data_IF_711926700223
#
_entry.id   IF_711926700223
#
_cell.length_a   1.000
_cell.length_b   1.000
_cell.length_c   1.000
_cell.angle_alpha   90.00
_cell.angle_beta   90.00
_cell.angle_gamma   90.00
#
_symmetry.space_group_name_H-M   'P 1'
#
loop_
_entity.id
_entity.type
_entity.pdbx_description
1 polymer ?
#
# COMPACT_ATOMS: atom_id res chain seq x y z
N UNK A 1 35.91 7.89 -0.34
CA UNK A 1 35.71 6.78 -0.96
C UNK A 1 33.92 6.86 -0.42
N UNK A 2 33.60 7.48 -1.62
CA UNK A 2 31.83 7.50 -1.58
C UNK A 2 31.31 7.09 -3.24
N UNK A 3 30.56 5.64 -2.72
CA UNK A 3 29.80 5.33 -4.09
C UNK A 3 28.76 6.07 -4.36
N UNK A 4 28.46 6.80 -5.36
CA UNK A 4 26.98 7.24 -5.31
C UNK A 4 26.34 6.36 -6.05
N UNK A 5 25.70 5.51 -5.60
CA UNK A 5 24.70 4.66 -6.35
C UNK A 5 23.71 5.69 -6.82
N UNK A 6 23.49 6.64 -8.07
CA UNK A 6 22.58 6.58 -8.66
C UNK A 6 21.91 5.79 -9.43
N UNK A 7 20.65 5.24 -8.99
CA UNK A 7 19.76 4.51 -9.76
C UNK A 7 18.51 5.44 -10.36
N UNK A 8 18.34 5.25 -10.99
CA UNK A 8 17.49 5.81 -12.23
C UNK A 8 16.06 5.74 -11.88
N UNK A 9 14.90 6.77 -12.02
CA UNK A 9 13.49 6.07 -12.45
C UNK A 9 13.11 5.18 -13.21
N UNK A 10 13.71 3.84 -13.05
CA UNK A 10 13.60 2.75 -13.80
C UNK A 10 11.77 2.62 -13.59
N UNK A 11 11.53 2.18 -14.29
CA UNK A 11 10.22 0.91 -13.99
C UNK A 11 10.23 -0.14 -13.22
N UNK A 12 9.77 -0.14 -12.01
CA UNK A 12 10.26 -1.69 -11.57
C UNK A 12 9.20 -2.56 -12.30
N UNK A 13 9.85 -3.06 -13.41
CA UNK A 13 9.43 -4.35 -13.80
C UNK A 13 10.37 -5.34 -13.11
N UNK A 14 9.86 -5.93 -12.00
CA UNK A 14 9.97 -7.00 -11.86
C UNK A 14 10.31 -8.24 -12.17
N UNK A 15 11.10 -8.54 -12.37
CA UNK A 15 11.17 -9.79 -13.89
C UNK A 15 10.07 -10.95 -13.86
N UNK A 16 8.81 -11.51 -14.11
CA UNK A 16 8.08 -11.92 -14.24
C UNK A 16 6.40 -11.45 -13.67
N UNK A 17 6.68 -9.89 -13.13
CA UNK A 17 5.54 -9.14 -13.03
C UNK A 17 5.01 -9.61 -14.62
N UNK A 18 4.02 -10.24 -14.82
CA UNK A 18 2.49 -9.73 -15.77
C UNK A 18 2.00 -8.64 -15.53
N UNK A 19 1.62 -7.82 -16.93
CA UNK A 19 0.92 -6.51 -16.78
C UNK A 19 -0.08 -6.92 -16.77
N UNK A 20 -1.08 -6.80 -15.70
CA UNK A 20 -2.76 -6.52 -15.26
C UNK A 20 -3.20 -6.19 -16.46
N UNK A 21 -3.87 -6.95 -18.00
CA UNK A 21 -4.40 -6.40 -18.73
C UNK A 21 -4.81 -5.26 -18.77
N UNK A 22 -5.26 -4.29 -19.74
CA UNK A 22 -6.08 -3.36 -19.97
C UNK A 22 -7.31 -3.33 -20.15
N UNK A 23 -8.25 -2.31 -19.78
CA UNK A 23 -9.98 -2.55 -20.32
C UNK A 23 -10.62 -3.20 -18.79
N UNK A 24 -11.71 -2.33 -19.20
CA UNK A 24 -12.56 -1.04 -19.18
C UNK A 24 -12.65 0.10 -18.29
N UNK A 25 -12.78 1.24 -18.36
CA UNK A 25 -13.08 2.42 -17.98
C UNK A 25 -14.54 2.35 -17.67
N UNK A 26 -14.27 2.69 -15.83
CA UNK A 26 -15.75 2.44 -15.54
C UNK A 26 -16.26 3.65 -15.58
N UNK A 27 -17.12 4.62 -15.21
CA UNK A 27 -17.59 5.67 -15.02
C UNK A 27 -17.63 6.43 -13.63
N UNK A 28 -16.98 7.71 -13.64
CA UNK A 28 -17.09 8.65 -12.77
C UNK A 28 -17.88 8.12 -11.62
N UNK A 29 -17.57 8.18 -10.10
CA UNK A 29 -18.32 8.19 -9.46
C UNK A 29 -18.18 9.63 -8.42
N UNK A 30 -19.30 10.42 -9.41
CA UNK A 30 -19.10 11.74 -8.64
C UNK A 30 -20.56 11.95 -7.95
N UNK A 31 -20.21 11.42 -7.11
CA UNK A 31 -21.04 12.32 -5.93
C UNK A 31 -20.55 11.96 -4.10
N UNK A 32 -20.00 12.76 -3.92
CA UNK A 32 -19.81 12.92 -2.58
C UNK A 32 -19.41 14.25 -2.01
N UNK A 33 -19.63 14.98 -2.35
CA UNK A 33 -19.32 16.31 -2.81
C UNK A 33 -20.27 17.05 -1.09
N UNK A 34 -19.40 16.10 -0.13
CA UNK A 34 -20.63 16.67 1.41
C UNK A 34 -19.34 17.57 2.22
N UNK A 35 -19.48 18.85 2.55
CA UNK A 35 -18.72 19.87 2.87
C UNK A 35 -17.78 19.16 4.00
N UNK A 36 -16.47 18.67 4.12
CA UNK A 36 -15.47 19.00 5.42
C UNK A 36 -15.23 20.35 5.19
N UNK A 37 -16.17 20.78 6.24
CA UNK A 37 -15.75 22.43 7.22
C UNK A 37 -14.38 21.63 7.46
N UNK A 38 -13.32 22.58 7.62
CA UNK A 38 -11.98 22.40 8.28
C UNK A 38 -12.21 22.51 9.86
N UNK A 39 -12.55 20.85 10.14
CA UNK A 39 -12.51 20.53 11.93
C UNK A 39 -10.96 20.51 11.99
N UNK A 40 -10.19 21.44 12.21
CA UNK A 40 -8.96 21.73 12.91
C UNK A 40 -8.42 20.64 13.82
N UNK A 41 -8.65 18.96 14.00
CA UNK A 41 -8.15 17.93 14.40
C UNK A 41 -7.84 16.78 12.99
N UNK A 42 -7.64 16.93 12.13
CA UNK A 42 -6.48 15.85 11.68
C UNK A 42 -5.95 14.92 13.13
N UNK A 43 -6.18 13.60 13.14
CA UNK A 43 -6.06 12.91 14.91
C UNK A 43 -4.20 12.68 14.41
N UNK A 44 -3.50 13.56 14.27
CA UNK A 44 -2.01 13.61 14.28
C UNK A 44 -1.45 12.48 14.92
N UNK A 45 -1.91 11.49 15.64
CA UNK A 45 -0.90 11.16 16.75
C UNK A 45 -1.42 9.34 16.76
N UNK A 46 -1.66 8.97 15.27
CA UNK A 46 -2.15 7.40 15.53
C UNK A 46 -2.04 6.87 14.22
N UNK A 47 -2.25 7.42 13.42
CA UNK A 47 -2.06 7.16 11.75
C UNK A 47 -0.86 7.53 10.71
N UNK A 48 -0.10 8.26 11.35
CA UNK A 48 0.67 8.71 10.33
C UNK A 48 2.01 7.39 9.62
N UNK A 49 2.20 6.78 9.92
CA UNK A 49 2.85 5.38 9.69
C UNK A 49 2.38 5.03 8.50
N UNK A 50 1.13 5.12 8.25
CA UNK A 50 -0.20 4.16 7.33
C UNK A 50 -0.22 5.97 5.72
N UNK A 51 0.30 6.59 6.36
CA UNK A 51 -0.11 8.01 5.30
C UNK A 51 0.44 7.92 3.91
N UNK A 52 -0.70 8.09 3.04
CA UNK A 52 0.38 8.53 1.65
C UNK A 52 1.13 9.61 1.64
N UNK A 53 1.81 10.07 0.54
CA UNK A 53 2.94 11.33 0.23
C UNK A 53 2.07 12.53 0.03
N UNK A 54 0.66 11.62 -0.95
CA UNK A 54 -0.28 13.40 -1.18
C UNK A 54 -1.19 13.65 -0.07
N UNK A 55 -1.31 12.86 0.91
CA UNK A 55 -2.67 12.94 1.72
C UNK A 55 -1.54 13.94 2.72
N UNK A 56 -0.19 13.39 3.30
CA UNK A 56 0.94 14.39 3.47
C UNK A 56 1.04 15.98 3.37
N UNK A 57 1.15 16.06 1.98
CA UNK A 57 1.18 16.81 1.49
C UNK A 57 -0.05 17.99 1.18
N UNK A 58 -0.55 17.43 1.66
CA UNK A 58 -2.11 18.48 1.75
C UNK A 58 -3.06 18.00 0.46
N UNK A 59 -2.78 17.26 -0.72
CA UNK A 59 -3.03 17.70 -2.07
C UNK A 59 -4.68 16.76 -2.08
N UNK A 60 -5.09 16.25 -0.98
CA UNK A 60 -6.29 15.93 -0.62
C UNK A 60 -6.21 14.12 -0.45
N UNK A 61 -7.04 13.68 0.14
CA UNK A 61 -7.30 12.09 0.28
C UNK A 61 -8.16 11.34 -1.16
N UNK A 62 -7.72 10.26 -1.66
CA UNK A 62 -8.85 9.86 -2.14
C UNK A 62 -8.59 8.08 -2.10
N UNK A 63 -9.25 7.26 -2.76
CA UNK A 63 -9.21 5.38 -2.86
C UNK A 63 -7.81 5.21 -2.81
N UNK A 64 -7.07 5.74 -3.11
CA UNK A 64 -5.53 5.41 -3.96
C UNK A 64 -4.60 5.92 -2.65
N UNK A 65 -5.36 6.75 -1.96
CA UNK A 65 -4.67 6.85 -0.38
C UNK A 65 -4.80 5.16 0.67
N UNK A 66 -5.46 4.53 0.46
CA UNK A 66 -6.02 3.50 1.19
C UNK A 66 -4.98 2.50 0.65
N UNK A 67 -4.45 2.52 -0.31
CA UNK A 67 -3.78 1.32 -1.75
C UNK A 67 -2.94 1.67 -0.71
N UNK A 68 -1.95 2.68 -1.14
CA UNK A 68 -0.74 2.70 0.19
C UNK A 68 -0.70 2.56 1.70
N UNK A 69 -1.70 2.74 1.99
CA UNK A 69 -2.29 2.41 3.40
C UNK A 69 -1.94 0.84 3.69
N UNK A 70 -3.11 0.47 2.86
CA UNK A 70 -2.53 -0.88 3.02
C UNK A 70 -1.61 -2.32 2.74
N UNK A 71 -0.89 -1.53 1.73
CA UNK A 71 0.31 -1.61 1.59
C UNK A 71 1.57 -1.66 2.96
N UNK A 72 1.50 -0.61 3.51
CA UNK A 72 2.02 -0.32 4.80
C UNK A 72 1.75 -1.65 5.88
N UNK A 73 -0.05 -2.17 6.06
CA UNK A 73 -0.21 -2.87 6.72
C UNK A 73 0.19 -4.15 6.43
N UNK A 74 0.45 -4.48 5.04
CA UNK A 74 1.04 -6.04 4.71
C UNK A 74 2.58 -5.68 4.98
N UNK A 75 3.39 -4.92 4.80
CA UNK A 75 4.75 -4.78 5.40
C UNK A 75 4.40 -5.05 6.91
N UNK A 76 3.41 -4.34 7.80
CA UNK A 76 3.34 -4.25 8.77
C UNK A 76 2.87 -5.65 9.83
N UNK A 77 2.29 -6.47 8.74
CA UNK A 77 1.96 -7.86 8.73
C UNK A 77 2.83 -8.98 9.10
N UNK A 78 3.99 -8.18 7.92
CA UNK A 78 5.17 -9.81 8.13
C UNK A 78 6.48 -9.27 9.19
N UNK A 79 6.78 -8.17 9.45
CA UNK A 79 7.71 -7.76 10.36
C UNK A 79 6.90 -7.68 11.49
N UNK A 80 6.08 -7.59 12.03
CA UNK A 80 5.03 -7.40 13.64
C UNK A 80 5.29 -5.70 13.80
N UNK A 81 5.79 -5.32 13.39
CA UNK A 81 6.34 -3.70 13.48
C UNK A 81 5.81 -2.43 12.93
N UNK A 82 5.83 -1.66 12.69
CA UNK A 82 5.83 -0.49 11.81
C UNK A 82 6.37 -0.54 10.47
N UNK A 83 6.16 0.24 9.92
CA UNK A 83 6.72 -0.37 8.17
C UNK A 83 8.17 0.64 7.97
N UNK A 84 8.28 1.44 9.16
CA UNK A 84 9.52 2.16 9.25
C UNK A 84 9.86 1.85 11.00
N UNK A 85 10.58 1.17 11.03
CA UNK A 85 10.74 0.17 12.52
C UNK A 85 11.91 1.45 13.20
N UNK A 86 12.89 1.83 12.47
CA UNK A 86 14.02 2.73 12.91
C UNK A 86 13.67 3.73 13.28
N UNK A 87 13.03 4.00 12.37
CA UNK A 87 12.22 5.88 12.20
C UNK A 87 11.87 6.44 13.18
N UNK A 88 10.66 5.41 13.21
CA UNK A 88 9.85 5.50 14.27
C UNK A 88 9.75 5.05 15.68
N UNK A 89 11.18 3.76 15.91
CA UNK A 89 11.64 4.06 17.22
C UNK A 89 12.32 5.39 17.71
N UNK A 90 12.79 6.00 16.69
CA UNK A 90 13.72 7.04 17.25
C UNK A 90 12.62 8.64 17.72
N UNK A 91 11.74 9.17 16.40
CA UNK A 91 11.14 9.94 16.05
C UNK A 91 9.60 9.88 15.14
N UNK A 92 8.45 9.81 15.29
CA UNK A 92 7.15 9.48 14.58
C UNK A 92 7.64 10.80 13.39
N UNK A 93 8.25 12.08 13.77
CA UNK A 93 8.38 12.78 12.82
C UNK A 93 9.26 12.46 11.73
N UNK A 94 10.30 11.65 11.96
CA UNK A 94 10.85 11.56 11.25
C UNK A 94 10.09 10.66 9.81
N UNK A 95 9.20 9.73 9.87
CA UNK A 95 9.19 8.96 9.33
C UNK A 95 7.88 10.01 8.32
N UNK A 96 7.10 10.67 8.94
CA UNK A 96 6.45 11.93 8.28
C UNK A 96 7.63 12.67 6.96
N UNK A 97 8.86 13.03 7.67
CA UNK A 97 9.69 13.73 6.68
C UNK A 97 10.10 12.84 5.38
N UNK A 98 10.32 11.54 5.93
CA UNK A 98 10.85 10.39 5.08
C UNK A 98 9.64 10.01 3.91
N UNK A 99 8.42 10.05 4.11
CA UNK A 99 7.48 9.66 3.32
C UNK A 99 7.40 11.09 2.36
N UNK A 100 7.28 12.67 2.64
CA UNK A 100 7.56 13.23 2.37
C UNK A 100 8.78 14.08 1.31
N UNK A 101 9.54 13.14 1.77
CA UNK A 101 11.02 13.47 0.93
C UNK A 101 11.13 12.27 -0.29
N UNK A 102 11.18 10.77 0.00
CA UNK A 102 11.96 9.58 -0.54
C UNK A 102 10.70 9.29 -1.84
N UNK A 103 11.88 9.01 -2.48
CA UNK A 103 11.37 8.80 -3.94
C UNK A 103 10.29 7.69 -4.06
N UNK A 104 11.02 6.39 -2.92
CA UNK A 104 10.27 5.22 -2.77
C UNK A 104 9.65 5.15 -1.32
N UNK A 105 8.62 4.38 -1.55
CA UNK A 105 7.76 3.80 -0.06
C UNK A 105 8.25 3.27 0.96
N UNK A 106 7.82 2.72 2.14
CA UNK A 106 8.21 1.82 3.10
C UNK A 106 9.77 1.01 2.80
N UNK A 107 10.45 0.53 3.30
CA UNK A 107 11.47 -0.66 2.73
C UNK A 107 10.49 -2.29 2.57
N UNK A 108 10.84 -2.68 1.49
CA UNK A 108 10.05 -4.74 1.68
C UNK A 108 10.92 -4.82 2.41
N UNK A 109 10.69 -5.69 3.61
CA UNK A 109 11.32 -6.55 4.04
C UNK A 109 11.87 -8.30 3.28
N UNK A 110 13.22 -8.54 3.83
CA UNK A 110 13.56 -9.76 2.70
C UNK A 110 12.61 -11.24 3.26
N UNK A 111 11.90 -10.84 4.21
CA UNK A 111 11.20 -12.47 4.32
C UNK A 111 9.98 -11.88 3.34
N UNK A 112 9.67 -10.92 2.55
CA UNK A 112 8.74 -11.27 1.65
C UNK A 112 8.66 -11.92 0.64
N UNK A 113 7.58 -12.66 0.34
CA UNK A 113 7.69 -13.69 -1.15
C UNK A 113 7.81 -12.73 -1.97
N UNK A 114 8.14 -13.30 -3.47
CA UNK A 114 8.49 -12.48 -4.59
C UNK A 114 7.20 -11.98 -4.74
N UNK A 115 5.92 -12.36 -5.00
CA UNK A 115 4.34 -11.94 -5.15
C UNK A 115 4.20 -10.84 -4.45
N UNK A 116 4.69 -11.16 -3.00
CA UNK A 116 4.68 -9.77 -1.93
C UNK A 116 5.22 -8.48 -2.42
N UNK A 117 6.59 -8.72 -2.58
CA UNK A 117 7.33 -7.49 -3.49
C UNK A 117 6.46 -6.95 -4.69
N UNK A 118 6.11 -7.27 -5.58
CA UNK A 118 5.38 -7.01 -6.15
C UNK A 118 4.27 -6.23 -6.32
N UNK A 119 3.56 -6.86 -5.17
CA UNK A 119 2.20 -6.83 -5.00
C UNK A 119 2.79 -5.17 -4.29
N UNK A 120 3.47 -4.90 -3.47
CA UNK A 120 4.35 -3.87 -2.37
C UNK A 120 4.87 -2.95 -3.30
N UNK A 121 5.08 -3.19 -4.28
CA UNK A 121 6.19 -2.34 -4.99
C UNK A 121 4.77 -1.37 -6.48
N UNK A 122 3.65 -2.01 -6.45
CA UNK A 122 2.43 -1.61 -7.10
C UNK A 122 1.78 -0.43 -5.85
N UNK A 123 1.51 -0.92 -4.77
CA UNK A 123 0.74 -0.18 -3.49
C UNK A 123 1.53 1.37 -3.39
N UNK A 124 2.90 1.21 -3.94
CA UNK A 124 3.95 2.12 -2.93
C UNK A 124 4.46 3.45 -4.68
N UNK A 125 3.61 3.39 -5.32
CA UNK A 125 3.47 4.18 -6.59
C UNK A 125 3.73 5.64 -5.83
N UNK A 126 4.52 6.50 -5.80
CA UNK A 126 4.23 8.09 -5.47
C UNK A 126 3.30 8.66 -5.55
N UNK A 127 3.10 8.54 -7.23
CA UNK A 127 2.09 9.80 -8.41
C UNK A 127 0.88 8.71 -8.05
N UNK A 128 -0.09 8.90 -7.05
CA UNK A 128 -1.53 8.31 -7.13
C UNK A 128 -2.33 8.10 -8.30
N UNK A 129 -1.76 8.60 -9.53
CA UNK A 129 -2.04 8.46 -10.93
C UNK A 129 -1.81 6.70 -11.34
N UNK A 130 -0.83 6.83 -10.92
CA UNK A 130 -0.38 4.94 -11.00
C UNK A 130 -0.55 4.18 -10.17
N UNK A 131 -1.16 4.21 -9.27
CA UNK A 131 -1.22 3.00 -8.21
C UNK A 131 -2.31 2.42 -8.68
N UNK A 132 -2.48 1.22 -8.69
CA UNK A 132 -3.66 0.63 -9.25
C UNK A 132 -4.77 0.92 -8.44
N UNK A 133 -6.64 0.44 -8.83
CA UNK A 133 -7.07 0.21 -7.85
C UNK A 133 -7.38 -0.79 -6.84
N UNK A 134 -7.97 -0.71 -5.64
CA UNK A 134 -8.34 -1.63 -4.92
C UNK A 134 -8.86 -2.86 -5.81
N UNK A 135 -9.83 -2.94 -6.73
CA UNK A 135 -10.19 -4.32 -7.71
C UNK A 135 -9.21 -4.64 -8.55
N UNK A 136 -7.97 -4.08 -8.74
CA UNK A 136 -7.15 -4.03 -9.58
C UNK A 136 -6.03 -5.41 -8.81
N UNK A 137 -6.14 -4.51 -7.28
CA UNK A 137 -4.68 -5.40 -6.42
C UNK A 137 -5.45 -6.67 -6.30
N UNK A 138 -6.76 -7.09 -6.43
CA UNK A 138 -7.06 -8.06 -5.65
C UNK A 138 -7.25 -9.24 -6.73
N UNK A 139 -7.12 -9.03 -7.54
CA UNK A 139 -6.79 -9.79 -9.03
C UNK A 139 -5.25 -10.12 -8.61
N UNK A 140 -4.64 -9.62 -8.29
CA UNK A 140 -2.90 -9.71 -7.81
C UNK A 140 -2.83 -11.13 -6.96
N UNK A 141 -1.87 -11.88 -7.96
CA UNK A 141 -1.85 -13.11 -7.49
C UNK A 141 -1.11 -13.54 -5.76
N UNK A 142 -0.76 -12.35 -5.47
CA UNK A 142 -0.65 -12.36 -3.65
C UNK A 142 -1.87 -12.56 -2.98
N UNK A 143 -2.75 -12.05 -3.93
CA UNK A 143 -3.92 -11.95 -3.06
C UNK A 143 -5.00 -13.16 -3.28
N UNK A 144 -5.07 -13.33 -4.76
CA UNK A 144 -6.04 -14.22 -5.26
C UNK A 144 -5.54 -15.37 -4.83
N UNK A 145 -4.00 -16.03 -4.85
CA UNK A 145 -3.80 -17.15 -4.56
C UNK A 145 -4.05 -17.30 -3.13
N UNK A 146 -4.22 -16.38 -2.41
CA UNK A 146 -4.89 -16.83 -0.88
C UNK A 146 -5.97 -16.74 -0.63
N UNK A 147 -6.35 -16.35 -0.95
CA UNK A 147 -8.59 -16.04 -1.35
C UNK A 147 -8.76 -17.60 -1.88
N UNK A 148 -8.14 -18.70 -2.43
CA UNK A 148 -8.05 -20.30 -2.54
C UNK A 148 -8.67 -20.60 -1.72
N UNK A 149 -7.17 -20.70 -0.88
CA UNK A 149 -6.56 -21.31 -0.05
C UNK A 149 -7.59 -20.97 1.19
N UNK A 150 -8.29 -19.77 1.64
CA UNK A 150 -8.77 -18.73 2.71
C UNK A 150 -10.60 -19.98 2.50
N UNK A 151 -11.17 -19.89 1.12
CA UNK A 151 -12.55 -20.67 0.78
C UNK A 151 -12.44 -22.19 1.27
N UNK A 152 -11.24 -22.70 0.34
CA UNK A 152 -11.46 -23.73 1.24
C UNK A 152 -11.14 -24.17 2.64
N UNK A 153 -10.55 -23.49 3.52
CA UNK A 153 -10.32 -23.64 4.90
C UNK A 153 -11.48 -23.22 5.58
N UNK A 154 -12.37 -22.68 5.11
CA UNK A 154 -13.97 -21.87 5.53
C UNK A 154 -15.12 -23.14 4.96
N UNK A 155 -14.79 -24.08 3.85
CA UNK A 155 -15.36 -24.85 3.25
C UNK A 155 -15.56 -26.09 4.65
N UNK A 156 -14.33 -26.33 5.16
CA UNK A 156 -13.57 -27.71 5.42
C UNK A 156 -14.16 -27.28 7.33
N UNK A 157 -13.96 -25.81 7.61
CA UNK A 157 -14.66 -25.24 9.04
C UNK A 157 -16.56 -25.52 9.14
N UNK A 158 -16.96 -24.93 7.67
CA UNK A 158 -18.41 -24.84 7.81
C UNK A 158 -19.01 -26.82 7.62
N UNK A 159 -18.87 -27.40 7.27
CA UNK A 159 -18.95 -28.95 7.47
C UNK A 159 -18.87 -29.44 8.78
N UNK A 160 -18.14 -28.61 9.79
CA UNK A 160 -17.65 -29.13 11.04
C UNK A 160 -18.75 -29.04 12.32
N UNK A 161 -19.69 -27.77 11.55
CA UNK A 161 -20.68 -27.52 12.92
C UNK A 161 -22.42 -27.83 12.18
N UNK A 162 -22.02 -28.84 10.91
CA UNK A 162 -23.28 -29.12 10.98
C UNK A 162 -24.06 -30.71 11.21
N UNK A 163 -22.84 -31.04 12.23
CA UNK A 163 -22.78 -32.58 13.14
C UNK A 163 -23.12 -32.18 14.45
#
# INVERSE_FOLDING_TARGET
AAAAAAAAAAAIVVPGCLPIGSTPTVPDAAALTAGVAADSRVSVQGSLFWMSPEVMAGAGYGPRADVWSAGCCVIEMLIGTHPWPEIAAENAWGVVFEISRAADGPPIPEVASTLARCFLARCFRRDAGKRPTASQLLQHEFVSGTAAAVKEAQQSTRMKHSM
#
